data_IF_710170357411
#
_entry.id   IF_710170357411
#
_cell.length_a   1.000
_cell.length_b   1.000
_cell.length_c   1.000
_cell.angle_alpha   90.00
_cell.angle_beta   90.00
_cell.angle_gamma   90.00
#
_symmetry.space_group_name_H-M   'P 1'
#
loop_
_entity.id
_entity.type
_entity.pdbx_description
1 polymer ?
#
# COMPACT_ATOMS: atom_id res chain seq x y z
N UNK A 1 26.67 23.60 37.88
CA UNK A 1 26.17 23.93 36.64
C UNK A 1 25.96 22.86 35.63
N UNK A 2 27.21 21.90 36.14
CA UNK A 2 27.14 20.47 34.76
C UNK A 2 26.18 19.81 34.57
N UNK A 3 25.95 19.03 36.26
CA UNK A 3 25.28 18.00 36.14
C UNK A 3 23.88 18.40 36.16
N UNK A 4 23.44 19.20 35.89
CA UNK A 4 21.66 20.12 35.97
C UNK A 4 21.65 20.00 34.44
N UNK A 5 22.76 20.92 33.61
CA UNK A 5 22.60 20.66 32.50
C UNK A 5 22.54 19.55 31.75
N UNK A 6 23.12 18.75 32.42
CA UNK A 6 23.29 16.78 31.74
C UNK A 6 22.09 16.01 32.06
N UNK A 7 21.15 16.61 33.27
CA UNK A 7 19.81 16.21 33.24
C UNK A 7 18.69 16.50 32.32
N UNK A 8 18.73 18.18 32.02
CA UNK A 8 17.99 18.88 31.17
C UNK A 8 18.32 17.84 29.77
N UNK A 9 19.68 17.77 29.06
CA UNK A 9 19.76 16.66 28.01
C UNK A 9 18.67 15.38 27.51
N UNK A 10 19.12 14.81 29.13
CA UNK A 10 18.24 13.51 29.03
C UNK A 10 16.90 13.53 28.93
N UNK A 11 16.16 14.53 29.78
CA UNK A 11 15.48 14.85 29.87
C UNK A 11 14.39 15.43 28.07
N UNK A 12 15.20 15.81 27.63
CA UNK A 12 15.04 16.45 26.15
C UNK A 12 15.25 15.37 25.73
N UNK A 13 16.14 14.44 25.36
CA UNK A 13 16.32 13.41 24.55
C UNK A 13 15.15 12.30 24.83
N UNK A 14 14.79 12.10 26.09
CA UNK A 14 13.72 11.56 26.16
C UNK A 14 12.33 12.34 25.77
N UNK A 15 12.28 13.08 25.57
CA UNK A 15 10.92 13.56 25.30
C UNK A 15 11.43 13.58 23.55
N UNK A 16 12.10 13.90 22.58
CA UNK A 16 12.36 13.19 21.26
C UNK A 16 12.43 11.82 21.05
N UNK A 17 12.80 11.29 22.07
CA UNK A 17 12.58 9.61 21.71
C UNK A 17 10.94 9.16 21.89
N UNK A 18 9.60 10.19 22.04
CA UNK A 18 8.42 9.68 22.39
C UNK A 18 7.95 10.41 21.28
N UNK A 19 8.37 10.34 19.97
CA UNK A 19 7.51 10.39 18.65
C UNK A 19 7.59 9.03 18.13
N UNK A 20 6.59 8.91 18.65
CA UNK A 20 6.04 7.58 17.93
C UNK A 20 5.62 8.03 17.19
N UNK A 21 6.35 6.92 15.58
CA UNK A 21 5.93 6.72 14.22
C UNK A 21 4.37 6.31 14.39
N UNK A 22 3.06 7.07 14.88
CA UNK A 22 2.05 6.19 15.06
C UNK A 22 0.99 6.99 13.82
N UNK A 23 1.08 5.62 13.09
CA UNK A 23 -0.28 5.64 11.55
C UNK A 23 -1.15 5.98 12.26
N UNK A 24 -1.73 6.84 11.90
CA UNK A 24 -2.97 7.42 12.28
C UNK A 24 -3.88 6.77 12.18
N UNK A 25 -4.78 6.49 13.24
CA UNK A 25 -5.67 5.51 13.47
C UNK A 25 -6.78 5.17 12.19
N UNK A 26 -6.85 6.97 11.29
CA UNK A 26 -7.48 7.22 10.78
C UNK A 26 -6.61 6.93 9.29
N UNK A 27 -5.56 6.45 9.11
CA UNK A 27 -4.83 6.42 7.72
C UNK A 27 -5.89 4.83 6.74
N UNK A 28 -5.80 5.10 5.67
CA UNK A 28 -6.59 4.58 4.56
C UNK A 28 -5.00 4.44 3.73
N UNK A 29 -4.56 3.19 3.61
CA UNK A 29 -4.13 2.67 2.14
C UNK A 29 -4.27 1.87 1.13
N UNK A 30 -3.74 1.97 -0.08
CA UNK A 30 -3.79 1.62 -0.66
C UNK A 30 -2.57 1.08 -1.36
N UNK A 31 -2.86 -0.35 -1.43
CA UNK A 31 -1.35 -0.82 -1.95
C UNK A 31 -1.84 -1.43 -3.87
N UNK A 32 -1.01 -2.09 -4.61
CA UNK A 32 -1.26 -2.13 -5.56
C UNK A 32 -0.22 -3.80 -5.95
N UNK A 33 -0.80 -5.04 -5.95
CA UNK A 33 0.17 -5.61 -6.34
C UNK A 33 -0.06 -6.45 -8.06
N UNK A 34 0.96 -6.35 -8.44
CA UNK A 34 1.12 -6.72 -9.83
C UNK A 34 1.86 -7.62 -10.26
N UNK A 35 2.73 -8.34 -9.26
CA UNK A 35 3.76 -9.39 -9.15
C UNK A 35 4.50 -8.72 -8.53
N UNK A 36 5.97 -9.63 -7.64
CA UNK A 36 6.68 -9.36 -7.20
C UNK A 36 7.81 -8.65 -7.74
N UNK A 37 9.19 -8.45 -7.52
CA UNK A 37 9.91 -8.29 -8.20
C UNK A 37 10.62 -8.16 -9.46
N UNK A 38 9.96 -9.25 -10.56
CA UNK A 38 9.64 -9.23 -11.72
C UNK A 38 8.96 -8.42 -12.48
N UNK A 39 7.78 -8.10 -11.80
CA UNK A 39 7.35 -6.97 -12.33
C UNK A 39 7.70 -5.53 -12.46
N UNK A 40 8.78 -5.63 -11.22
CA UNK A 40 9.12 -4.07 -11.14
C UNK A 40 9.60 -3.02 -12.48
N UNK A 41 9.31 -1.87 -12.77
CA UNK A 41 9.65 -1.05 -13.94
C UNK A 41 8.82 -1.47 -15.16
N UNK A 42 7.73 -2.53 -15.33
CA UNK A 42 7.64 -3.25 -16.35
C UNK A 42 5.34 -3.15 -16.36
N UNK A 43 5.14 -2.21 -15.30
CA UNK A 43 3.42 -2.16 -15.37
C UNK A 43 3.57 -0.45 -15.01
N UNK A 44 2.41 0.17 -15.76
CA UNK A 44 2.38 1.58 -15.28
C UNK A 44 1.05 1.36 -14.53
N UNK A 45 0.67 2.18 -14.08
CA UNK A 45 -0.54 2.32 -12.58
C UNK A 45 -0.94 3.71 -12.67
N UNK A 46 -2.36 3.86 -12.98
CA UNK A 46 -3.23 4.56 -12.84
C UNK A 46 -4.73 4.80 -11.71
N UNK A 47 -4.60 5.52 -10.91
CA UNK A 47 -5.79 4.97 -9.52
C UNK A 47 -6.00 6.31 -9.42
N UNK A 48 -7.26 6.59 -9.42
CA UNK A 48 -8.70 7.66 -8.78
C UNK A 48 -9.42 7.53 -7.47
N UNK A 49 -9.37 7.91 -6.42
CA UNK A 49 -10.10 7.88 -5.36
C UNK A 49 -11.17 9.19 -5.90
N UNK A 50 -12.36 9.03 -5.50
CA UNK A 50 -13.20 9.67 -5.61
C UNK A 50 -13.10 11.11 -6.45
N UNK A 51 -13.09 10.46 -8.47
CA UNK A 51 -12.65 10.80 -9.22
C UNK A 51 -11.18 11.75 -9.41
N UNK A 52 -10.28 11.84 -8.39
CA UNK A 52 -9.25 12.34 -8.48
C UNK A 52 -8.12 11.51 -8.27
N UNK A 53 -6.91 12.12 -9.86
CA UNK A 53 -6.60 11.04 -10.17
C UNK A 53 -5.16 11.24 -8.56
N UNK A 54 -5.13 10.25 -7.69
CA UNK A 54 -4.26 10.04 -6.82
C UNK A 54 -2.48 9.25 -7.21
N UNK A 55 -2.42 8.67 -7.97
CA UNK A 55 -1.26 8.04 -8.37
C UNK A 55 -1.13 7.83 -9.67
N UNK A 56 0.06 8.23 -10.63
CA UNK A 56 0.15 8.15 -11.80
C UNK A 56 1.87 7.52 -12.07
N UNK A 57 1.97 6.64 -12.14
CA UNK A 57 3.72 5.97 -12.03
C UNK A 57 3.89 4.76 -12.18
N UNK A 58 5.37 4.12 -12.42
CA UNK A 58 5.63 3.06 -13.08
C UNK A 58 5.59 2.08 -11.16
N UNK A 59 5.12 0.35 -11.52
CA UNK A 59 5.11 -0.39 -10.56
C UNK A 59 6.72 -0.55 -10.26
N UNK A 60 6.49 -0.62 -8.79
CA UNK A 60 8.18 -0.85 -8.28
C UNK A 60 7.58 -1.76 -6.94
N UNK A 61 8.15 -3.03 -7.01
CA UNK A 61 8.51 -3.61 -5.59
C UNK A 61 9.67 -4.12 -5.43
N UNK A 62 9.75 -3.60 -4.03
CA UNK A 62 11.09 -3.68 -3.35
C UNK A 62 10.94 -5.33 -2.64
N UNK A 63 10.17 -6.10 -2.67
CA UNK A 63 10.13 -7.18 -2.14
C UNK A 63 11.17 -9.09 -2.86
N UNK A 64 11.82 -9.28 -2.05
CA UNK A 64 12.66 -10.25 -3.00
C UNK A 64 11.98 -11.75 -2.48
N UNK A 65 11.29 -12.40 -2.99
CA UNK A 65 10.77 -13.53 -3.02
C UNK A 65 11.36 -14.50 -3.06
N UNK A 66 12.41 -14.23 -3.47
CA UNK A 66 13.73 -15.71 -3.47
C UNK A 66 14.58 -15.64 -1.86
N UNK A 67 14.89 -14.07 -1.79
CA UNK A 67 15.29 -14.17 -0.54
C UNK A 67 14.96 -14.01 0.88
N UNK A 68 13.28 -14.44 0.68
CA UNK A 68 12.92 -14.25 2.11
C UNK A 68 12.84 -13.24 2.87
N UNK A 69 13.46 -12.05 1.73
CA UNK A 69 13.25 -10.57 2.80
C UNK A 69 12.47 -10.11 2.46
N UNK A 70 11.19 -10.14 3.36
CA UNK A 70 9.92 -9.88 3.49
C UNK A 70 9.75 -8.11 4.39
N UNK A 71 10.33 -6.83 3.61
CA UNK A 71 10.65 -5.74 3.51
C UNK A 71 8.71 -5.72 3.62
N UNK A 72 8.50 -4.18 4.19
CA UNK A 72 7.04 -3.88 4.37
C UNK A 72 6.46 -4.16 3.07
N UNK A 73 6.80 -4.12 1.57
CA UNK A 73 6.65 -4.40 0.65
C UNK A 73 6.01 -5.20 0.00
N UNK A 74 5.86 -6.54 0.90
CA UNK A 74 5.20 -8.28 0.70
C UNK A 74 3.90 -7.69 0.28
N UNK A 75 3.27 -7.09 0.41
CA UNK A 75 1.66 -6.59 0.16
C UNK A 75 1.35 -5.93 -1.06
N UNK A 76 2.59 -5.60 -1.86
CA UNK A 76 2.61 -4.78 -2.99
C UNK A 76 2.86 -3.63 -2.68
N UNK A 77 3.11 -2.13 -3.61
CA UNK A 77 3.34 -1.14 -3.47
C UNK A 77 2.51 -0.43 -3.04
N UNK A 78 2.64 0.28 -2.14
CA UNK A 78 1.95 1.62 -2.04
C UNK A 78 1.73 2.64 -3.12
N UNK A 79 0.86 2.82 -3.29
CA UNK A 79 0.35 4.40 -3.88
C UNK A 79 -0.57 5.09 -3.39
N UNK A 80 -0.91 5.15 -2.49
CA UNK A 80 -1.46 6.46 -2.11
C UNK A 80 -1.89 6.04 -0.12
N UNK A 81 -1.86 6.98 0.59
CA UNK A 81 -2.35 6.86 1.74
C UNK A 81 -2.59 8.39 2.57
N UNK A 82 -3.92 8.51 2.73
CA UNK A 82 -4.62 9.36 3.45
C UNK A 82 -5.31 9.25 4.62
N UNK A 83 -6.01 10.22 4.85
CA UNK A 83 -6.91 10.34 6.38
C UNK A 83 -7.98 10.21 5.77
N UNK A 84 -8.85 9.24 6.02
CA UNK A 84 -9.97 8.33 5.40
C UNK A 84 -11.00 8.94 6.89
N UNK A 85 -10.71 10.18 7.70
CA UNK A 85 -11.77 10.34 8.12
C UNK A 85 -12.87 11.13 8.12
N UNK A 86 -14.15 10.83 7.84
CA UNK A 86 -15.60 11.04 7.23
C UNK A 86 -15.78 10.35 6.00
N UNK A 87 -15.11 9.76 5.51
CA UNK A 87 -15.57 8.57 4.49
C UNK A 87 -15.67 6.75 5.07
N UNK A 88 -16.63 6.50 5.04
CA UNK A 88 -16.58 4.92 4.72
C UNK A 88 -16.76 4.38 3.65
N UNK A 89 -16.46 4.62 2.72
CA UNK A 89 -16.76 4.54 1.44
C UNK A 89 -15.79 5.22 0.48
N UNK A 90 -15.35 4.53 -0.46
CA UNK A 90 -14.41 5.32 -1.79
C UNK A 90 -15.00 4.85 -2.91
N UNK A 91 -14.96 5.22 -4.38
CA UNK A 91 -14.91 5.32 -5.68
C UNK A 91 -13.44 5.24 -5.53
N UNK A 92 -13.22 4.03 -6.62
CA UNK A 92 -11.92 3.86 -6.81
C UNK A 92 -11.89 2.97 -7.88
N UNK A 93 -11.33 3.74 -9.23
CA UNK A 93 -10.89 3.66 -10.10
C UNK A 93 -9.36 3.13 -10.39
N UNK A 94 -9.22 2.06 -10.92
CA UNK A 94 -7.65 1.46 -11.46
C UNK A 94 -7.62 1.64 -12.80
N UNK A 95 -6.67 1.49 -13.43
CA UNK A 95 -5.73 0.73 -14.54
C UNK A 95 -4.42 0.67 -14.60
N UNK A 96 -3.81 -0.63 -14.86
CA UNK A 96 -2.73 -1.28 -14.84
C UNK A 96 -2.29 -1.33 -16.24
N UNK A 97 -1.36 -1.11 -16.85
CA UNK A 97 -0.78 -1.60 -18.42
C UNK A 97 0.60 -2.07 -18.27
N UNK A 98 0.49 -3.02 -18.41
CA UNK A 98 1.97 -3.80 -18.68
C UNK A 98 2.26 -3.19 -19.77
N UNK A 99 3.77 -2.73 -19.38
CA UNK A 99 4.26 -2.64 -20.75
C UNK A 99 5.18 -3.51 -21.86
N UNK A 100 5.85 -3.93 -21.35
CA UNK A 100 6.28 -5.49 -21.92
C UNK A 100 5.48 -6.30 -22.61
N UNK A 101 4.55 -6.71 -22.08
CA UNK A 101 3.99 -8.17 -22.64
C UNK A 101 2.27 -7.86 -23.31
N UNK A 102 1.74 -8.91 -23.08
CA UNK A 102 0.31 -9.22 -22.72
C UNK A 102 -0.35 -10.07 -21.75
N UNK A 103 -0.47 -9.70 -20.32
CA UNK A 103 -0.43 -10.45 -19.00
C UNK A 103 -1.57 -10.20 -18.59
N UNK A 104 -2.39 -9.83 -18.94
CA UNK A 104 -3.90 -9.57 -17.89
C UNK A 104 -4.92 -10.18 -18.33
N UNK A 105 -5.11 -11.75 -17.92
CA UNK A 105 -5.87 -12.39 -18.71
C UNK A 105 -6.13 -12.35 -20.45
N UNK A 106 -4.75 -12.36 -20.89
CA UNK A 106 -4.63 -12.19 -22.49
C UNK A 106 -5.12 -10.64 -22.75
N UNK A 107 -4.92 -9.72 -21.55
CA UNK A 107 -4.84 -8.23 -22.19
C UNK A 107 -3.51 -7.51 -21.62
N UNK A 108 -3.13 -6.41 -22.48
CA UNK A 108 -2.24 -5.69 -22.32
C UNK A 108 -2.35 -4.32 -20.85
N UNK A 109 -3.46 -3.74 -20.74
CA UNK A 109 -4.49 -3.00 -20.34
C UNK A 109 -5.80 -3.80 -19.56
N UNK A 110 -5.71 -3.81 -18.02
CA UNK A 110 -6.80 -3.99 -17.29
C UNK A 110 -7.56 -2.58 -16.29
N UNK A 111 -8.67 -2.59 -16.29
CA UNK A 111 -9.37 -1.10 -15.34
C UNK A 111 -10.47 -1.59 -15.11
N UNK A 112 -10.46 -1.42 -13.81
CA UNK A 112 -12.02 -1.13 -12.99
C UNK A 112 -12.40 -0.27 -12.54
N UNK A 113 -13.29 -0.04 -12.15
CA UNK A 113 -14.11 1.01 -11.11
C UNK A 113 -14.60 0.46 -10.13
N UNK A 114 -15.00 0.63 -8.83
CA UNK A 114 -15.16 0.13 -7.95
C UNK A 114 -15.97 0.85 -6.74
N UNK A 115 -16.87 0.42 -5.90
CA UNK A 115 -16.95 1.17 -4.79
C UNK A 115 -16.47 0.51 -3.62
N UNK A 116 -16.28 1.01 -2.26
CA UNK A 116 -15.75 0.22 -1.55
C UNK A 116 -15.81 0.66 -0.01
N UNK A 117 -15.90 -0.09 1.10
CA UNK A 117 -16.13 0.22 2.42
C UNK A 117 -14.45 0.10 2.79
N UNK A 118 -14.45 1.60 3.44
CA UNK A 118 -13.16 1.75 4.65
C UNK A 118 -13.05 1.79 5.58
N UNK A 119 -14.34 2.23 6.35
CA UNK A 119 -14.20 2.23 7.56
C UNK A 119 -13.94 1.75 8.95
N UNK A 120 -13.95 0.46 8.40
CA UNK A 120 -13.16 -0.91 9.80
C UNK A 120 -11.67 -1.32 9.18
N UNK A 121 -11.43 -1.08 7.68
CA UNK A 121 -9.91 -1.41 8.12
C UNK A 121 -8.98 -0.48 7.24
N UNK A 122 -7.48 -0.56 7.80
CA UNK A 122 -6.41 0.25 7.75
C UNK A 122 -6.00 0.59 6.46
N UNK A 123 -6.57 -0.59 5.25
CA UNK A 123 -6.13 -0.65 3.63
C UNK A 123 -6.81 -1.49 3.02
N UNK A 124 -6.23 -1.47 2.01
CA UNK A 124 -6.48 -2.38 0.53
C UNK A 124 -5.36 -3.26 -0.11
N UNK A 125 -5.44 -3.93 -0.53
CA UNK A 125 -4.22 -4.40 -1.60
C UNK A 125 -5.45 -4.57 -2.86
N UNK A 126 -4.72 -4.16 -4.08
CA UNK A 126 -5.87 -4.14 -5.37
C UNK A 126 -4.65 -4.85 -5.97
N UNK A 127 -4.51 -6.23 -6.17
CA UNK A 127 -4.11 -7.16 -7.31
C UNK A 127 -4.18 -7.63 -8.27
N UNK A 128 -3.09 -7.54 -9.48
CA UNK A 128 -3.78 -7.90 -10.74
C UNK A 128 -2.79 -9.00 -11.40
N UNK A 129 -3.45 -9.70 -11.32
CA UNK A 129 -3.14 -11.61 -11.17
C UNK A 129 -3.41 -11.63 -12.93
N UNK A 130 -2.11 -12.34 -13.87
CA UNK A 130 -2.17 -12.63 -15.15
C UNK A 130 -3.56 -13.52 -15.31
N UNK A 131 -3.71 -14.35 -14.36
CA UNK A 131 -4.76 -15.72 -14.47
C UNK A 131 -6.18 -14.77 -14.07
N UNK A 132 -6.18 -14.32 -12.52
CA UNK A 132 -7.57 -13.61 -12.26
C UNK A 132 -7.95 -12.57 -12.77
N UNK A 133 -6.79 -11.46 -13.01
CA UNK A 133 -7.38 -10.02 -13.35
C UNK A 133 -7.36 -8.99 -11.97
N UNK A 134 -8.54 -8.60 -11.94
CA UNK A 134 -8.24 -7.53 -10.68
C UNK A 134 -9.03 -7.85 -9.02
N UNK A 135 -8.31 -8.32 -8.52
CA UNK A 135 -8.48 -9.10 -6.98
C UNK A 135 -8.58 -8.19 -6.23
N UNK A 136 -9.21 -8.25 -5.33
CA UNK A 136 -9.06 -7.33 -3.64
C UNK A 136 -8.99 -8.10 -2.50
N UNK A 137 -8.28 -7.73 -1.81
CA UNK A 137 -7.51 -8.33 -0.50
C UNK A 137 -7.57 -7.11 0.83
N UNK A 138 -8.49 -7.67 1.64
CA UNK A 138 -8.63 -7.17 3.03
C UNK A 138 -8.19 -7.50 4.76
N UNK A 139 -7.99 -6.91 5.62
CA UNK A 139 -7.68 -7.66 6.76
C UNK A 139 -9.48 -8.12 7.34
N UNK A 140 -10.20 -7.63 6.68
CA UNK A 140 -11.24 -8.45 7.11
C UNK A 140 -11.60 -9.68 6.71
N UNK A 141 -11.35 -9.43 5.23
CA UNK A 141 -11.82 -10.94 3.92
C UNK A 141 -11.29 -11.70 3.85
N UNK A 142 -9.55 -10.96 3.67
CA UNK A 142 -8.57 -12.05 3.90
C UNK A 142 -7.50 -12.01 4.80
N UNK A 143 -7.79 -12.62 6.57
CA UNK A 143 -7.06 -11.87 6.97
C UNK A 143 -5.50 -12.92 6.82
N UNK A 144 -6.00 -14.46 6.79
CA UNK A 144 -4.56 -14.84 6.26
C UNK A 144 -3.53 -14.34 5.38
N UNK A 145 -4.12 -13.22 4.90
CA UNK A 145 -2.97 -12.89 3.50
C UNK A 145 -2.63 -11.89 4.54
N UNK A 146 -2.78 -11.37 5.50
CA UNK A 146 -1.88 -10.11 6.34
C UNK A 146 -1.31 -10.61 7.43
N UNK A 147 -1.32 -12.08 7.76
CA UNK A 147 -0.96 -12.80 9.00
C UNK A 147 0.52 -12.91 8.66
N UNK A 148 1.76 -12.80 9.02
CA UNK A 148 3.19 -13.37 9.41
C UNK A 148 3.23 -13.84 10.18
N UNK A 149 3.11 -15.26 10.65
CA UNK A 149 3.50 -15.49 11.97
C UNK A 149 4.70 -15.53 11.63
N UNK A 150 5.10 -14.71 12.88
CA UNK A 150 6.69 -14.76 13.29
C UNK A 150 7.04 -15.99 14.40
#
# INVERSE_FOLDING_TARGET
MKTRIFIFIIMLAMLVGCIDHSISKNDFMIRVDTGYKERTGKDYIQCWVNDSLVFNGLYVNKTDDQILDYHEDWLGMEITRFDKSGYDSLKIKIRVTSLDTVLYRGKRVIDSTFRYRIDNIPSIVIACRANSGITLWDTLRTPDYFWLEY
#
